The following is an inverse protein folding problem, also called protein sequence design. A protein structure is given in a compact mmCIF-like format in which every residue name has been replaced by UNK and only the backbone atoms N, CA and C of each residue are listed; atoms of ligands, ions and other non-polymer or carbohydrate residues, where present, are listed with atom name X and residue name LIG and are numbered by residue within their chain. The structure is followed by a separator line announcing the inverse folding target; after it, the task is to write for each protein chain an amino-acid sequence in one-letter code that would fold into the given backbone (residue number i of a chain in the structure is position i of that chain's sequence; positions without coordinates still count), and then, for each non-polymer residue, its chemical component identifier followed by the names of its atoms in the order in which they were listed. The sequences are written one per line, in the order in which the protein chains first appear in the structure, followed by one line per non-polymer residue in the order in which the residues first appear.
data_IF_709608818499
#
_entry.id   IF_709608818499
#
_cell.length_a   1.000
_cell.length_b   1.000
_cell.length_c   1.000
_cell.angle_alpha   90.00
_cell.angle_beta   90.00
_cell.angle_gamma   90.00
#
_symmetry.space_group_name_H-M   'P 1'
#
loop_
_entity.id
_entity.type
_entity.pdbx_description
1 polymer ?
#
# COMPACT_ATOMS: atom_id res chain seq x y z
N UNK A 1 9.00 -45.58 16.40
CA UNK A 1 10.23 -44.69 15.31
C UNK A 1 9.12 -43.85 15.47
N UNK A 2 9.24 -42.19 15.15
CA UNK A 2 8.30 -41.45 15.43
C UNK A 2 8.51 -41.22 13.75
N UNK A 3 6.67 -41.18 13.35
CA UNK A 3 6.49 -40.30 12.30
C UNK A 3 6.67 -38.85 12.13
N UNK A 4 6.01 -38.32 10.68
CA UNK A 4 6.16 -36.89 10.77
C UNK A 4 5.71 -36.78 9.14
N UNK A 5 4.57 -35.84 9.45
CA UNK A 5 4.39 -35.43 7.67
C UNK A 5 5.15 -35.44 6.69
N UNK A 6 6.09 -34.00 7.58
CA UNK A 6 6.80 -33.20 6.80
C UNK A 6 8.05 -33.07 7.51
N UNK A 7 9.07 -33.30 6.67
CA UNK A 7 10.51 -32.95 7.07
C UNK A 7 11.23 -32.02 6.26
N UNK A 8 11.74 -30.68 6.95
CA UNK A 8 12.37 -29.57 6.48
C UNK A 8 13.50 -29.40 6.95
N UNK A 9 14.60 -29.02 6.02
CA UNK A 9 16.22 -29.21 6.22
C UNK A 9 16.28 -27.43 6.36
N UNK A 10 17.09 -26.94 7.61
CA UNK A 10 17.15 -25.93 7.95
C UNK A 10 16.07 -25.07 8.45
N UNK A 11 16.23 -24.37 9.72
CA UNK A 11 16.11 -23.57 10.92
C UNK A 11 15.94 -21.64 10.54
N UNK A 12 15.79 -22.00 9.17
CA UNK A 12 16.22 -20.41 8.52
C UNK A 12 14.66 -19.65 8.41
N UNK A 13 14.89 -18.29 8.68
CA UNK A 13 13.30 -17.73 8.76
C UNK A 13 12.20 -18.36 7.63
N UNK A 14 12.84 -18.87 6.44
CA UNK A 14 11.87 -19.18 5.54
C UNK A 14 11.44 -20.73 5.93
N UNK A 15 12.40 -21.69 6.72
CA UNK A 15 11.79 -22.79 7.08
C UNK A 15 10.70 -22.71 8.59
N UNK A 16 11.33 -22.12 9.08
CA UNK A 16 9.90 -21.69 10.20
C UNK A 16 8.88 -21.04 9.68
N UNK A 17 8.98 -20.24 9.12
CA UNK A 17 7.47 -19.78 8.62
C UNK A 17 6.80 -20.46 8.00
N UNK A 18 7.77 -21.49 6.36
CA UNK A 18 7.11 -22.43 6.35
C UNK A 18 6.05 -23.69 6.92
N UNK A 19 7.11 -23.95 8.19
CA UNK A 19 6.38 -24.98 9.55
C UNK A 19 5.36 -24.50 9.98
N UNK A 20 5.29 -22.48 10.49
CA UNK A 20 4.34 -21.81 11.14
C UNK A 20 2.49 -22.90 10.50
N UNK A 21 2.92 -22.35 9.01
CA UNK A 21 1.78 -22.65 8.08
C UNK A 21 1.42 -24.27 8.26
N UNK A 22 2.56 -24.87 8.00
CA UNK A 22 2.26 -26.20 8.01
C UNK A 22 1.38 -26.72 9.22
N UNK A 23 2.07 -26.56 10.53
CA UNK A 23 1.40 -26.97 11.84
C UNK A 23 -0.02 -26.19 12.19
N UNK A 24 -0.29 -25.18 11.51
CA UNK A 24 -1.76 -24.38 11.70
C UNK A 24 -2.79 -25.33 10.94
N UNK A 25 -3.15 -26.21 10.14
CA UNK A 25 -3.87 -27.40 9.71
C UNK A 25 -4.03 -28.39 10.39
N UNK A 26 -2.82 -28.85 11.11
CA UNK A 26 -2.24 -29.96 12.18
C UNK A 26 -1.40 -30.81 11.51
N UNK A 27 -0.36 -30.59 10.63
CA UNK A 27 0.72 -31.57 10.21
C UNK A 27 1.52 -31.56 11.30
N UNK A 28 2.11 -33.02 11.18
CA UNK A 28 3.39 -32.96 12.07
C UNK A 28 4.51 -32.79 10.86
N UNK A 29 5.55 -31.93 12.02
CA UNK A 29 6.26 -31.31 11.28
C UNK A 29 8.13 -31.31 12.01
N UNK A 30 8.97 -31.86 11.56
CA UNK A 30 10.18 -32.03 11.79
C UNK A 30 11.03 -31.18 10.79
N UNK A 31 11.52 -30.67 11.60
CA UNK A 31 12.44 -29.44 11.14
C UNK A 31 13.43 -29.34 11.59
N UNK A 32 14.95 -29.54 10.96
CA UNK A 32 16.23 -29.93 11.20
C UNK A 32 17.11 -29.11 11.09
N UNK A 33 18.23 -28.26 11.60
CA UNK A 33 19.11 -27.71 11.64
C UNK A 33 20.40 -27.65 11.72
N UNK A 34 21.71 -27.10 11.02
CA UNK A 34 22.78 -27.56 11.00
C UNK A 34 23.08 -27.15 12.30
N UNK A 35 23.30 -25.62 12.39
CA UNK A 35 23.48 -24.95 13.17
C UNK A 35 23.02 -25.23 14.91
N UNK A 36 23.24 -24.68 15.50
CA UNK A 36 23.05 -25.02 17.07
C UNK A 36 21.81 -23.61 17.23
N UNK A 37 21.91 -22.71 16.73
CA UNK A 37 20.65 -21.56 16.81
C UNK A 37 20.04 -21.49 15.28
N UNK A 38 18.53 -21.64 15.33
CA UNK A 38 17.37 -21.35 14.50
C UNK A 38 17.57 -19.63 14.66
N UNK A 39 16.89 -19.63 12.97
CA UNK A 39 16.80 -17.81 12.16
C UNK A 39 17.90 -17.79 11.01
N UNK A 40 18.46 -18.64 10.69
CA UNK A 40 19.45 -18.10 9.78
C UNK A 40 19.85 -17.39 9.80
N UNK A 41 19.55 -16.00 8.59
CA UNK A 41 20.22 -14.62 7.90
C UNK A 41 19.68 -14.01 8.87
N UNK A 42 18.49 -14.13 10.04
CA UNK A 42 18.06 -13.30 10.65
C UNK A 42 17.95 -13.29 12.07
N UNK A 43 19.27 -14.49 12.64
CA UNK A 43 19.54 -13.99 13.97
C UNK A 43 20.12 -12.64 14.46
N UNK A 44 20.29 -12.71 15.96
CA UNK A 44 21.11 -11.87 15.83
C UNK A 44 22.15 -11.96 17.03
N UNK A 45 23.39 -12.02 16.22
CA UNK A 45 24.51 -12.59 16.79
C UNK A 45 25.96 -11.93 16.94
N UNK A 46 26.63 -11.87 17.74
CA UNK A 46 28.01 -11.03 17.26
C UNK A 46 28.64 -11.40 16.88
N UNK A 47 29.07 -10.70 15.04
CA UNK A 47 29.57 -11.24 14.24
C UNK A 47 30.82 -10.55 14.00
N UNK A 48 31.11 -9.79 14.59
CA UNK A 48 32.53 -9.08 14.72
C UNK A 48 32.76 -8.54 16.19
N UNK A 49 33.27 -9.59 16.88
CA UNK A 49 33.52 -9.84 18.31
C UNK A 49 34.93 -9.06 18.07
N UNK A 50 35.91 -9.14 17.61
CA UNK A 50 37.69 -8.69 17.70
C UNK A 50 37.36 -6.85 16.62
N UNK A 51 36.76 -6.80 16.54
CA UNK A 51 36.26 -5.13 15.93
C UNK A 51 35.27 -4.44 16.57
N UNK A 52 34.20 -4.77 16.75
CA UNK A 52 32.87 -4.31 17.35
C UNK A 52 32.49 -4.98 18.59
N UNK A 53 33.36 -5.24 19.79
CA UNK A 53 32.99 -6.38 20.93
C UNK A 53 31.26 -6.00 21.26
N UNK A 54 30.87 -6.54 21.84
CA UNK A 54 29.52 -6.30 22.49
C UNK A 54 28.07 -5.95 21.48
N UNK A 55 28.80 -5.91 20.42
CA UNK A 55 27.41 -5.60 19.17
C UNK A 55 27.46 -6.59 18.34
N UNK A 56 25.61 -6.94 18.74
CA UNK A 56 25.34 -7.93 17.71
C UNK A 56 24.60 -7.48 16.44
N UNK A 57 24.47 -8.07 15.43
CA UNK A 57 23.99 -7.66 14.01
C UNK A 57 23.41 -9.21 13.60
N UNK A 58 22.03 -8.81 12.18
CA UNK A 58 21.85 -9.91 11.93
C UNK A 58 22.69 -9.85 10.65
N UNK A 59 23.19 -11.50 10.50
CA UNK A 59 23.75 -11.27 9.24
C UNK A 59 23.47 -11.07 7.81
N UNK A 60 22.00 -11.23 7.69
CA UNK A 60 21.50 -11.28 6.56
C UNK A 60 19.47 -10.69 6.09
N UNK A 61 19.49 -9.89 7.51
CA UNK A 61 18.14 -9.35 7.47
C UNK A 61 17.99 -8.37 7.02
N UNK A 62 18.63 -7.67 5.60
CA UNK A 62 19.04 -6.73 5.37
C UNK A 62 17.71 -5.60 4.91
N UNK A 63 16.79 -6.61 4.32
CA UNK A 63 15.43 -5.86 3.62
C UNK A 63 14.11 -6.69 4.41
N UNK A 64 14.45 -6.67 5.90
CA UNK A 64 13.39 -6.90 6.95
C UNK A 64 11.73 -6.12 6.98
N UNK A 65 12.11 -4.62 6.20
CA UNK A 65 10.81 -4.54 5.99
C UNK A 65 10.01 -4.66 4.99
N UNK A 66 10.09 -5.66 4.07
CA UNK A 66 9.35 -6.24 3.20
C UNK A 66 8.80 -7.19 3.89
N UNK A 67 8.31 -7.45 4.82
CA UNK A 67 7.72 -8.29 5.59
C UNK A 67 6.29 -7.64 5.66
N UNK A 68 6.43 -6.60 6.07
CA UNK A 68 5.20 -6.04 5.96
C UNK A 68 3.91 -5.72 4.67
N UNK A 69 4.90 -6.42 3.47
CA UNK A 69 4.22 -6.40 2.49
C UNK A 69 3.21 -7.58 2.27
N UNK A 70 3.72 -8.80 3.30
CA UNK A 70 2.83 -9.53 2.96
C UNK A 70 2.07 -9.96 4.68
N UNK A 71 1.23 -10.76 4.20
CA UNK A 71 0.07 -10.98 5.55
C UNK A 71 0.93 -12.00 6.67
N UNK A 72 2.02 -12.48 6.75
CA UNK A 72 2.68 -13.56 7.34
C UNK A 72 2.54 -13.03 9.03
N UNK A 73 2.92 -11.88 9.56
CA UNK A 73 2.75 -11.65 11.06
C UNK A 73 0.91 -11.71 11.34
N UNK A 74 0.43 -11.19 10.76
CA UNK A 74 -1.14 -11.65 11.45
C UNK A 74 -1.42 -12.66 11.35
N UNK A 75 -1.47 -13.96 10.20
CA UNK A 75 -1.70 -15.05 9.63
C UNK A 75 -0.99 -16.11 10.74
N UNK A 76 0.02 -15.72 11.17
CA UNK A 76 0.96 -16.58 12.18
C UNK A 76 0.63 -16.07 13.84
N UNK A 77 0.10 -14.52 13.75
CA UNK A 77 -0.27 -14.22 15.03
C UNK A 77 1.29 -14.11 15.81
N UNK A 78 1.93 -13.41 15.04
CA UNK A 78 3.83 -13.78 16.00
C UNK A 78 3.48 -12.65 16.77
N UNK A 79 2.72 -11.67 16.91
CA UNK A 79 2.68 -10.76 18.49
C UNK A 79 2.23 -11.28 19.81
N UNK A 80 1.59 -12.55 19.34
CA UNK A 80 1.51 -13.59 20.97
C UNK A 80 2.41 -14.42 21.26
N UNK A 81 3.21 -14.29 20.30
CA UNK A 81 4.48 -15.05 20.30
C UNK A 81 5.94 -14.00 20.81
N UNK A 82 5.25 -12.88 21.24
CA UNK A 82 6.25 -11.55 21.44
C UNK A 82 6.76 -10.94 20.34
N UNK A 83 6.86 -10.54 19.23
CA UNK A 83 7.11 -10.24 17.90
C UNK A 83 6.57 -8.93 18.31
N UNK A 84 7.22 -7.88 18.58
CA UNK A 84 7.38 -6.52 18.72
C UNK A 84 8.18 -5.95 17.46
N UNK A 85 7.36 -4.53 17.04
CA UNK A 85 8.33 -3.35 15.90
C UNK A 85 8.36 -2.59 16.45
N UNK A 86 10.08 -1.90 16.69
CA UNK A 86 10.41 -0.14 16.99
C UNK A 86 9.98 0.15 15.47
N UNK A 87 8.97 1.24 15.51
CA UNK A 87 8.88 1.85 14.17
C UNK A 87 10.04 3.17 14.71
N UNK A 88 11.20 3.90 14.27
CA UNK A 88 11.90 4.97 14.14
C UNK A 88 10.75 6.24 13.49
N UNK A 89 11.21 6.96 14.19
CA UNK A 89 10.30 8.31 13.85
C UNK A 89 10.66 8.69 12.26
N UNK A 90 11.21 8.53 11.33
CA UNK A 90 11.49 8.81 10.08
C UNK A 90 10.65 7.97 9.28
N UNK A 91 9.94 6.91 9.19
CA UNK A 91 8.76 6.05 8.84
C UNK A 91 7.96 7.02 9.00
N UNK A 92 7.45 7.90 10.13
CA UNK A 92 6.43 8.80 10.24
C UNK A 92 6.35 9.59 9.06
N UNK A 93 7.73 9.98 8.88
CA UNK A 93 8.21 11.20 7.77
C UNK A 93 7.84 10.43 6.40
N UNK A 94 7.70 9.15 6.53
CA UNK A 94 7.38 8.94 4.86
C UNK A 94 6.55 9.05 4.70
N UNK A 95 5.58 8.35 5.89
CA UNK A 95 4.11 8.01 5.92
C UNK A 95 3.75 9.64 5.72
N UNK A 96 3.88 10.46 6.46
CA UNK A 96 3.26 12.28 6.15
C UNK A 96 3.35 12.46 4.89
N UNK A 97 4.49 12.58 4.60
CA UNK A 97 4.88 12.85 3.05
C UNK A 97 4.18 12.29 2.09
N UNK A 98 3.55 11.05 2.71
CA UNK A 98 2.76 9.94 1.19
C UNK A 98 1.43 10.42 1.41
N UNK A 99 1.05 10.84 2.57
CA UNK A 99 0.01 11.32 2.79
C UNK A 99 -0.62 13.12 2.34
N UNK A 100 0.19 14.04 2.64
CA UNK A 100 0.67 15.37 1.50
C UNK A 100 0.67 15.08 0.46
N UNK A 101 0.71 13.63 -0.36
CA UNK A 101 1.31 13.70 -1.76
C UNK A 101 -0.21 13.64 -2.03
N UNK A 102 -0.72 12.44 -1.62
CA UNK A 102 -2.45 11.90 -1.59
C UNK A 102 -3.38 12.98 -1.23
N UNK A 103 -3.40 13.68 -0.37
CA UNK A 103 -4.05 15.35 -0.51
C UNK A 103 -3.61 16.36 -1.46
N UNK A 104 -2.80 16.77 -2.10
CA UNK A 104 -2.54 17.65 -3.14
C UNK A 104 -3.13 16.90 -4.67
N UNK A 105 -3.13 15.08 -4.50
CA UNK A 105 -3.80 14.99 -5.86
C UNK A 105 -5.36 15.37 -5.82
N UNK A 106 -5.82 15.33 -4.49
CA UNK A 106 -7.32 15.21 -3.99
C UNK A 106 -7.86 16.56 -4.20
N UNK A 107 -7.00 17.59 -3.56
CA UNK A 107 -6.81 19.48 -4.28
C UNK A 107 -6.90 19.31 -5.67
N UNK A 108 -5.41 18.78 -6.75
CA UNK A 108 -5.89 18.82 -7.94
C UNK A 108 -7.10 18.61 -8.52
N UNK A 109 -7.53 17.03 -8.41
CA UNK A 109 -8.69 16.66 -8.82
C UNK A 109 -9.94 17.51 -8.52
N UNK A 110 -10.05 18.08 -6.92
CA UNK A 110 -11.23 19.18 -6.95
C UNK A 110 -10.68 20.62 -8.02
N UNK A 111 -9.61 20.94 -8.18
CA UNK A 111 -10.26 22.12 -8.86
C UNK A 111 -10.51 21.92 -10.65
N UNK A 112 -10.01 20.37 -11.25
CA UNK A 112 -10.56 19.90 -12.44
C UNK A 112 -11.58 19.91 -12.37
N UNK A 113 -12.47 19.91 -10.65
CA UNK A 113 -14.03 19.54 -11.15
C UNK A 113 -13.99 21.06 -11.02
N UNK A 114 -13.70 22.19 -10.65
CA UNK A 114 -14.22 23.17 -10.40
C UNK A 114 -14.06 23.94 -12.00
N UNK A 115 -13.06 23.78 -12.56
CA UNK A 115 -12.90 23.90 -14.53
C UNK A 115 -13.69 23.71 -14.71
N UNK A 116 -14.29 22.11 -14.61
CA UNK A 116 -15.34 21.70 -15.23
C UNK A 116 -16.60 22.04 -15.38
N UNK A 117 -16.99 22.37 -14.33
CA UNK A 117 -18.46 23.16 -13.52
C UNK A 117 -18.27 24.65 -14.36
N UNK A 118 -17.01 24.89 -14.18
CA UNK A 118 -16.96 26.90 -15.00
C UNK A 118 -17.31 26.41 -16.44
N UNK A 119 -17.00 25.47 -17.46
CA UNK A 119 -16.96 24.99 -18.59
C UNK A 119 -18.50 24.74 -18.89
N UNK A 120 -19.22 24.02 -17.77
CA UNK A 120 -20.46 23.86 -18.23
C UNK A 120 -21.21 24.97 -18.25
N UNK A 121 -20.93 25.61 -17.00
CA UNK A 121 -21.58 26.90 -17.26
C UNK A 121 -21.42 28.07 -18.20
N UNK A 122 -20.33 28.01 -18.67
CA UNK A 122 -19.93 28.99 -20.00
C UNK A 122 -20.76 28.08 -21.25
N UNK A 123 -20.99 26.59 -21.49
CA UNK A 123 -21.87 26.29 -22.62
C UNK A 123 -23.24 26.18 -22.66
N UNK A 124 -23.52 26.75 -20.86
CA UNK A 124 -24.99 27.01 -20.83
C UNK A 124 -24.88 28.48 -21.29
N UNK A 125 -24.42 29.55 -20.86
CA UNK A 125 -24.60 30.52 -21.12
C UNK A 125 -24.61 30.66 -22.65
N UNK A 126 -23.70 30.12 -23.70
CA UNK A 126 -23.43 29.97 -24.90
C UNK A 126 -25.23 29.84 -25.74
N UNK A 127 -25.69 28.92 -24.87
CA UNK A 127 -26.88 28.34 -25.34
C UNK A 127 -28.16 29.16 -24.95
N UNK A 128 -27.87 29.94 -24.01
CA UNK A 128 -28.81 30.60 -23.55
C UNK A 128 -29.01 32.11 -24.60
N UNK A 129 -27.59 32.53 -24.98
CA UNK A 129 -27.43 33.47 -26.01
C UNK A 129 -27.82 32.62 -27.38
N UNK A 130 -27.81 31.82 -27.88
CA UNK A 130 -28.31 31.48 -28.85
C UNK A 130 -29.42 30.98 -29.12
N UNK A 131 -30.19 31.06 -28.04
CA UNK A 131 -31.72 30.57 -27.74
C UNK A 131 -32.58 32.32 -28.01
N UNK A 132 -31.98 33.14 -27.41
CA UNK A 132 -32.07 34.76 -27.31
C UNK A 132 -32.08 34.67 -28.79
N UNK A 133 -31.16 34.63 -29.99
CA UNK A 133 -30.67 34.70 -31.00
C UNK A 133 -31.66 34.53 -31.65
N UNK A 134 -32.55 33.71 -31.46
CA UNK A 134 -33.17 32.38 -32.43
C UNK A 134 -34.52 33.62 -31.96
N UNK A 135 -34.67 33.87 -30.92
CA UNK A 135 -36.27 34.44 -30.33
C UNK A 135 -36.46 35.91 -31.35
N UNK A 136 -35.12 36.34 -30.99
CA UNK A 136 -35.60 37.40 -31.72
C UNK A 136 -35.15 37.78 -33.54
N UNK A 137 -34.68 36.73 -33.70
CA UNK A 137 -34.91 36.29 -35.64
C UNK A 137 -36.44 35.82 -35.92
N UNK A 138 -37.32 34.91 -35.08
CA UNK A 138 -38.29 34.67 -35.30
C UNK A 138 -39.49 35.70 -35.05
N UNK A 139 -39.01 36.79 -34.20
CA UNK A 139 -40.04 37.99 -33.90
C UNK A 139 -39.86 39.04 -35.06
N UNK A 140 -38.28 39.13 -35.70
CA UNK A 140 -37.81 39.84 -36.85
C UNK A 140 -39.22 39.08 -38.17
N UNK A 141 -39.35 37.61 -38.24
CA UNK A 141 -39.74 37.28 -38.88
C UNK A 141 -41.30 37.42 -39.18
N UNK A 142 -41.87 37.60 -37.99
CA UNK A 142 -43.19 37.44 -37.83
C UNK A 142 -43.53 38.88 -38.22
N UNK A 143 -42.81 40.33 -38.57
CA UNK A 143 -42.72 41.56 -37.93
C UNK A 143 -42.97 41.41 -40.29
N UNK A 144 -41.80 41.23 -40.52
CA UNK A 144 -41.56 40.78 -42.22
C UNK A 144 -42.71 40.07 -42.84
N UNK A 145 -43.67 39.29 -42.38
CA UNK A 145 -44.94 38.71 -42.84
C UNK A 145 -45.73 39.52 -42.28
N UNK A 146 -45.93 40.04 -41.42
CA UNK A 146 -47.48 41.06 -41.41
C UNK A 146 -46.80 42.26 -42.31
N UNK A 147 -45.91 42.81 -42.30
CA UNK A 147 -45.99 43.74 -43.27
C UNK A 147 -45.94 43.50 -44.57
N UNK A 148 -46.21 42.55 -45.26
CA UNK A 148 -46.21 42.08 -46.65
C UNK A 148 -47.84 41.55 -47.09
N UNK A 149 -48.67 41.60 -45.95
CA UNK A 149 -50.15 41.58 -46.77
C UNK A 149 -51.42 43.58 -46.32
#
# INVERSE_FOLDING_TARGET
MESYDVVIIGAGHNGLVCAGYLLKPGYSVLLLEGRSLPGGGSTTEELMPDEAPGFKFSPCAINHLFIFLGPVIQELELHKYGLEYLFLQVYWHCRSMQWHNESMQWHNESMQWHNGSMQWHNESMQWHNGSMQWHNESMQWHNEVFETR
#
